data_IF_146057971191
#
_entry.id   IF_146057971191
#
_cell.length_a   1.000
_cell.length_b   1.000
_cell.length_c   1.000
_cell.angle_alpha   90.00
_cell.angle_beta   90.00
_cell.angle_gamma   90.00
#
_symmetry.space_group_name_H-M   'P 1'
#
loop_
_entity.id
_entity.type
_entity.pdbx_description
1 polymer ?
#
# COMPACT_ATOMS: atom_id res chain seq x y z
N UNK A 1 -30.38 -6.12 -25.15
CA UNK A 1 -30.06 -6.32 -23.91
C UNK A 1 -30.81 -5.23 -22.55
N UNK A 2 -31.04 -5.26 -21.87
CA UNK A 2 -31.82 -4.15 -21.41
C UNK A 2 -30.46 -3.98 -19.63
N UNK A 3 -29.95 -2.89 -19.89
CA UNK A 3 -29.02 -2.80 -19.39
C UNK A 3 -29.59 -2.59 -17.79
N UNK A 4 -29.51 -3.24 -16.73
CA UNK A 4 -30.62 -3.31 -15.84
C UNK A 4 -29.35 -2.24 -14.98
N UNK A 5 -29.75 -1.15 -14.80
CA UNK A 5 -29.60 0.17 -14.11
C UNK A 5 -30.08 0.11 -13.02
N UNK A 6 -28.88 -0.12 -11.78
CA UNK A 6 -29.58 0.14 -10.28
C UNK A 6 -30.22 1.44 -10.37
N UNK A 7 -30.98 1.48 -8.80
CA UNK A 7 -32.04 2.75 -8.67
C UNK A 7 -30.97 3.68 -7.70
N UNK A 8 -31.01 4.39 -6.85
CA UNK A 8 -30.39 5.01 -5.63
C UNK A 8 -30.57 4.48 -4.35
N UNK A 9 -32.02 3.63 -4.35
CA UNK A 9 -32.46 2.74 -3.57
C UNK A 9 -31.80 1.56 -3.49
N UNK A 10 -31.63 0.69 -4.44
CA UNK A 10 -30.99 -0.57 -4.67
C UNK A 10 -29.58 -0.17 -4.02
N UNK A 11 -28.87 0.95 -4.24
CA UNK A 11 -27.23 1.46 -3.94
C UNK A 11 -27.37 1.29 -2.28
N UNK A 12 -28.21 2.44 -1.87
CA UNK A 12 -28.55 2.64 -0.38
C UNK A 12 -28.40 1.29 0.28
N UNK A 13 -29.64 0.08 0.05
CA UNK A 13 -29.67 -0.73 0.45
C UNK A 13 -28.62 -2.11 0.45
N UNK A 14 -28.18 -2.08 -0.95
CA UNK A 14 -26.47 -2.76 -0.94
C UNK A 14 -25.41 -2.60 0.46
N UNK A 15 -25.52 -1.16 0.86
CA UNK A 15 -24.12 -0.60 1.74
C UNK A 15 -25.06 -0.66 3.05
N UNK A 16 -26.31 -1.08 3.16
CA UNK A 16 -27.26 -1.60 3.89
C UNK A 16 -26.48 -2.86 4.23
N UNK A 17 -26.34 -3.73 3.52
CA UNK A 17 -26.47 -5.05 3.47
C UNK A 17 -24.99 -5.74 3.60
N UNK A 18 -24.10 -4.46 3.23
CA UNK A 18 -22.23 -4.45 3.27
C UNK A 18 -22.04 -4.05 4.67
N UNK A 19 -23.11 -3.23 5.46
CA UNK A 19 -22.69 -2.77 6.69
C UNK A 19 -23.46 -3.94 7.81
N UNK A 20 -24.46 -4.53 7.79
CA UNK A 20 -24.48 -5.65 8.19
C UNK A 20 -24.33 -6.74 7.91
N UNK A 21 -23.46 -7.42 6.72
CA UNK A 21 -22.61 -8.16 6.54
C UNK A 21 -23.32 -9.72 5.82
N UNK A 22 -24.68 -9.00 5.42
CA UNK A 22 -25.74 -9.83 4.62
C UNK A 22 -25.35 -10.22 3.14
N UNK A 23 -24.06 -11.37 3.24
CA UNK A 23 -23.56 -11.70 2.32
C UNK A 23 -24.63 -12.47 0.76
N UNK A 24 -25.89 -12.36 1.14
CA UNK A 24 -26.54 -13.15 -0.02
C UNK A 24 -27.27 -12.07 -0.56
N UNK A 25 -27.41 -11.06 -0.18
CA UNK A 25 -27.90 -9.82 -0.58
C UNK A 25 -26.81 -9.25 -1.39
N UNK A 26 -25.53 -8.94 -0.86
CA UNK A 26 -24.45 -8.63 -1.61
C UNK A 26 -24.60 -9.59 -2.62
N UNK A 27 -24.31 -10.74 -3.09
CA UNK A 27 -23.95 -11.82 -4.12
C UNK A 27 -25.45 -11.13 -5.16
N UNK A 28 -26.72 -11.36 -4.48
CA UNK A 28 -28.11 -11.39 -5.59
C UNK A 28 -27.95 -10.10 -5.88
N UNK A 29 -27.22 -8.58 -5.25
CA UNK A 29 -27.43 -7.66 -6.08
C UNK A 29 -26.07 -7.54 -7.35
N UNK A 30 -25.15 -8.42 -6.95
CA UNK A 30 -23.99 -8.62 -7.87
C UNK A 30 -24.49 -9.72 -9.21
N UNK A 31 -24.78 -10.42 -9.04
CA UNK A 31 -26.24 -11.72 -9.53
C UNK A 31 -26.96 -10.54 -10.40
N UNK A 32 -27.47 -9.55 -10.18
CA UNK A 32 -28.65 -8.70 -10.79
C UNK A 32 -28.11 -7.79 -11.58
N UNK A 33 -26.83 -7.16 -11.13
CA UNK A 33 -26.62 -5.99 -11.76
C UNK A 33 -25.25 -5.91 -12.28
N UNK A 34 -24.62 -6.96 -12.30
CA UNK A 34 -22.58 -7.13 -12.65
C UNK A 34 -22.12 -6.52 -11.33
N UNK A 35 -21.19 -7.49 -10.95
CA UNK A 35 -20.25 -7.32 -9.95
C UNK A 35 -18.97 -6.22 -10.40
N UNK A 36 -19.24 -5.77 -11.28
CA UNK A 36 -18.18 -4.66 -11.58
C UNK A 36 -19.01 -2.95 -10.91
N UNK A 37 -20.24 -3.12 -10.56
CA UNK A 37 -21.18 -2.08 -10.17
C UNK A 37 -20.65 -1.88 -8.27
N UNK A 38 -20.72 -3.02 -7.88
CA UNK A 38 -19.88 -3.00 -6.68
C UNK A 38 -18.77 -1.66 -6.11
N UNK A 39 -18.09 -1.89 -7.25
CA UNK A 39 -16.86 -0.78 -7.09
C UNK A 39 -17.42 0.69 -7.33
N UNK A 40 -18.26 0.51 -8.08
CA UNK A 40 -18.90 2.60 -8.19
C UNK A 40 -19.71 2.87 -6.87
N UNK A 41 -20.40 2.10 -6.02
CA UNK A 41 -21.21 2.27 -5.04
C UNK A 41 -20.75 3.36 -3.96
N UNK A 42 -21.13 4.24 -3.38
CA UNK A 42 -20.88 5.19 -2.29
C UNK A 42 -22.33 5.70 -1.76
N UNK A 43 -21.75 5.96 -0.66
CA UNK A 43 -22.74 6.32 0.39
C UNK A 43 -22.63 8.31 0.39
N UNK A 44 -23.49 9.32 1.23
CA UNK A 44 -23.40 10.55 0.60
C UNK A 44 -22.00 10.80 1.93
N UNK A 45 -21.33 10.24 2.14
CA UNK A 45 -20.22 10.52 2.70
C UNK A 45 -18.89 10.34 2.33
N UNK A 46 -19.19 9.21 0.82
CA UNK A 46 -18.28 8.68 0.12
C UNK A 46 -17.50 7.35 0.72
N UNK A 47 -17.90 6.77 1.37
CA UNK A 47 -17.82 5.25 1.72
C UNK A 47 -18.38 4.10 1.18
N UNK A 48 -17.66 3.73 0.62
CA UNK A 48 -17.51 2.22 -0.03
C UNK A 48 -18.12 1.23 0.34
N UNK A 49 -18.26 0.10 -0.57
CA UNK A 49 -18.55 -1.31 -0.13
C UNK A 49 -17.88 -1.50 1.13
N UNK A 50 -16.63 -1.25 0.78
CA UNK A 50 -15.05 -1.58 1.70
C UNK A 50 -15.34 -1.06 3.39
N UNK A 51 -15.70 0.28 3.18
CA UNK A 51 -15.67 1.29 4.18
C UNK A 51 -16.65 0.29 5.18
N UNK A 52 -18.31 -0.12 4.39
CA UNK A 52 -19.21 -0.55 5.43
C UNK A 52 -18.60 -1.71 5.96
N UNK A 53 -18.19 -2.94 5.03
CA UNK A 53 -17.54 -4.00 5.57
C UNK A 53 -16.43 -4.19 6.45
N UNK A 54 -15.65 -3.55 6.43
CA UNK A 54 -14.27 -3.18 7.18
C UNK A 54 -14.64 -2.62 8.37
N UNK A 55 -15.46 -1.05 8.30
CA UNK A 55 -15.94 -0.80 9.56
C UNK A 55 -16.78 -1.54 10.85
N UNK A 56 -17.46 -2.85 10.38
CA UNK A 56 -17.98 -3.63 10.84
C UNK A 56 -17.35 -5.18 10.91
N UNK A 57 -16.85 -5.27 10.79
CA UNK A 57 -16.10 -6.92 10.77
C UNK A 57 -16.28 -7.67 10.10
N UNK A 58 -16.51 -7.63 8.92
CA UNK A 58 -17.65 -8.59 7.98
C UNK A 58 -16.47 -9.37 6.97
N UNK A 59 -15.40 -10.16 7.94
CA UNK A 59 -14.11 -10.89 7.28
C UNK A 59 -14.73 -11.62 6.11
N UNK A 60 -16.31 -12.38 6.41
CA UNK A 60 -16.37 -13.52 5.22
C UNK A 60 -16.85 -12.78 4.03
N UNK A 61 -17.23 -11.63 4.00
CA UNK A 61 -18.17 -10.88 2.63
C UNK A 61 -16.75 -10.09 2.20
N UNK A 62 -15.86 -9.96 3.18
CA UNK A 62 -14.11 -8.62 2.44
C UNK A 62 -13.82 -10.36 1.82
N UNK A 63 -14.22 -11.51 2.02
CA UNK A 63 -13.00 -12.53 1.30
C UNK A 63 -13.82 -12.84 -0.45
N UNK A 64 -15.15 -12.65 -0.09
CA UNK A 64 -16.28 -12.81 -1.40
C UNK A 64 -15.82 -11.60 -2.26
N UNK A 65 -15.78 -10.42 -1.87
CA UNK A 65 -15.39 -8.91 -2.51
C UNK A 65 -14.15 -9.02 -3.28
N UNK A 66 -13.17 -9.02 -2.26
CA UNK A 66 -11.90 -8.49 -3.20
C UNK A 66 -11.66 -9.41 -3.72
N UNK A 67 -11.97 -10.51 -4.49
CA UNK A 67 -11.82 -11.33 -5.78
C UNK A 67 -12.14 -10.47 -6.87
N UNK A 68 -13.44 -9.91 -6.53
CA UNK A 68 -14.26 -9.50 -7.69
C UNK A 68 -14.22 -7.89 -7.96
N UNK A 69 -13.63 -7.10 -6.92
CA UNK A 69 -13.62 -5.81 -6.91
C UNK A 69 -11.92 -5.28 -7.71
N UNK A 70 -12.12 -4.05 -8.41
CA UNK A 70 -10.56 -3.72 -8.50
C UNK A 70 -10.02 -3.46 -7.21
N UNK A 71 -8.62 -4.05 -7.35
CA UNK A 71 -7.87 -3.62 -5.89
C UNK A 71 -7.10 -1.88 -5.77
N UNK A 72 -7.84 -0.90 -6.62
CA UNK A 72 -7.88 0.26 -6.25
C UNK A 72 -8.85 0.64 -5.15
N UNK A 73 -9.82 0.11 -4.94
CA UNK A 73 -10.81 0.27 -4.29
C UNK A 73 -10.25 0.25 -2.53
N UNK A 74 -9.09 -0.56 -1.92
CA UNK A 74 -8.63 -0.66 -1.15
C UNK A 74 -7.90 0.86 -0.32
N UNK A 75 -7.40 1.44 -1.41
CA UNK A 75 -7.25 2.43 -1.56
C UNK A 75 -7.60 3.85 -1.08
N UNK A 76 -9.36 3.60 -1.95
CA UNK A 76 -9.94 4.45 -1.88
C UNK A 76 -10.09 5.27 -0.16
N UNK A 77 -10.41 6.96 -0.77
CA UNK A 77 -10.65 7.44 0.46
C UNK A 77 -12.31 8.24 0.39
N UNK A 78 -12.59 7.73 1.61
CA UNK A 78 -13.89 8.33 1.49
C UNK A 78 -14.09 10.16 2.09
N UNK A 79 -15.15 10.73 2.22
CA UNK A 79 -14.75 12.13 2.68
C UNK A 79 -14.22 13.16 3.89
N UNK A 80 -13.43 12.35 4.69
CA UNK A 80 -13.14 12.38 5.78
C UNK A 80 -11.33 11.87 5.43
N UNK A 81 -11.17 11.53 4.16
CA UNK A 81 -9.88 10.94 3.86
C UNK A 81 -9.57 9.73 4.53
N UNK A 82 -10.19 8.86 4.85
CA UNK A 82 -9.82 7.78 5.51
C UNK A 82 -10.49 6.68 4.33
N UNK A 83 -9.40 5.38 4.08
CA UNK A 83 -9.58 4.17 3.97
C UNK A 83 -10.24 3.50 4.50
N UNK A 84 -10.99 2.22 4.00
CA UNK A 84 -11.15 1.18 4.38
C UNK A 84 -10.37 0.35 5.67
N UNK A 85 -8.87 0.67 5.71
CA UNK A 85 -8.15 0.28 6.67
C UNK A 85 -8.36 1.14 7.80
N UNK A 86 -8.41 2.17 7.98
CA UNK A 86 -8.76 3.31 8.81
C UNK A 86 -10.11 2.73 9.34
N UNK A 87 -11.05 2.42 9.38
CA UNK A 87 -12.36 2.17 9.84
C UNK A 87 -12.16 0.72 10.37
N UNK A 88 -11.37 -0.74 9.34
CA UNK A 88 -10.72 -1.39 10.56
C UNK A 88 -9.70 -1.71 11.62
N UNK A 89 -9.15 -0.38 11.52
CA UNK A 89 -8.26 -0.11 12.84
C UNK A 89 -9.48 0.55 13.87
N UNK A 90 -9.87 1.60 13.65
CA UNK A 90 -10.97 2.23 14.63
C UNK A 90 -11.70 0.98 15.44
N UNK A 91 -12.17 0.25 14.30
CA UNK A 91 -13.20 -0.58 15.10
C UNK A 91 -12.69 -2.00 15.95
N UNK A 92 -11.18 -1.99 15.81
CA UNK A 92 -10.70 -2.90 16.04
C UNK A 92 -10.75 -4.50 15.46
N UNK A 93 -11.03 -4.37 13.94
CA UNK A 93 -11.46 -5.60 13.28
C UNK A 93 -9.79 -6.27 12.18
N UNK A 94 -9.24 -7.12 13.24
CA UNK A 94 -8.15 -7.57 13.07
C UNK A 94 -7.95 -8.18 11.70
N UNK A 95 -9.46 -9.13 11.14
CA UNK A 95 -9.19 -10.10 10.10
C UNK A 95 -9.53 -9.28 8.88
N UNK A 96 -10.38 -8.25 9.07
CA UNK A 96 -10.50 -7.24 7.79
C UNK A 96 -9.03 -6.39 7.55
N UNK A 97 -8.43 -6.04 8.37
CA UNK A 97 -6.80 -5.49 8.63
C UNK A 97 -6.21 -6.38 7.80
N UNK A 98 -5.57 -7.84 8.29
CA UNK A 98 -5.20 -8.67 7.56
C UNK A 98 -5.66 -8.87 6.23
N UNK A 99 -6.38 -9.12 6.07
CA UNK A 99 -7.31 -9.25 4.58
C UNK A 99 -6.83 -8.27 3.39
N UNK A 100 -7.13 -7.02 4.14
CA UNK A 100 -6.87 -5.68 2.92
C UNK A 100 -5.38 -5.64 2.90
N UNK A 101 -4.53 -5.81 3.65
CA UNK A 101 -2.94 -5.39 3.80
C UNK A 101 -2.46 -6.79 2.74
N UNK A 102 -2.76 -7.86 2.95
CA UNK A 102 -2.38 -9.09 2.65
C UNK A 102 -2.86 -9.47 1.25
N UNK A 103 -4.11 -8.11 0.33
CA UNK A 103 -4.81 -8.93 -0.81
C UNK A 103 -3.70 -8.97 -2.23
N UNK A 104 -3.63 -9.89 -2.52
CA UNK A 104 -2.67 -9.96 -3.77
C UNK A 104 -2.80 -9.06 -4.59
N UNK A 105 -2.05 -8.03 -4.97
CA UNK A 105 -1.87 -7.05 -6.24
C UNK A 105 -2.47 -6.02 -5.70
N UNK A 106 -3.11 -5.87 -4.37
CA UNK A 106 -3.39 -4.85 -3.50
C UNK A 106 -2.19 -3.45 -2.89
N UNK A 107 -2.57 -2.64 -2.34
CA UNK A 107 -1.30 -1.45 -2.06
C UNK A 107 -0.35 -2.23 -1.18
N UNK A 108 -0.53 -3.09 -0.62
CA UNK A 108 -0.16 -3.97 0.67
C UNK A 108 0.07 -3.19 1.81
N UNK A 109 1.36 -2.99 2.79
CA UNK A 109 2.09 -2.27 3.40
C UNK A 109 1.66 -0.68 3.34
N UNK A 110 1.37 -0.29 2.26
CA UNK A 110 1.21 0.95 1.86
C UNK A 110 0.06 1.85 2.21
N UNK A 111 -1.01 0.85 2.57
CA UNK A 111 -2.24 1.19 3.19
C UNK A 111 -2.00 1.73 4.53
N UNK A 112 -1.25 1.26 5.39
CA UNK A 112 -0.83 1.54 6.63
C UNK A 112 -0.52 3.00 6.64
N UNK A 113 0.32 3.54 5.92
CA UNK A 113 0.96 5.19 5.92
C UNK A 113 -0.21 5.88 5.57
N UNK A 114 -1.47 5.62 4.94
CA UNK A 114 -2.45 6.68 4.00
C UNK A 114 -2.78 7.44 5.83
N UNK A 115 -2.43 8.65 5.00
CA UNK A 115 -3.40 9.56 6.39
C UNK A 115 -4.91 9.96 5.97
N UNK A 116 -5.75 10.07 6.86
CA UNK A 116 -6.92 10.59 6.63
C UNK A 116 -6.99 12.42 6.88
N UNK A 117 -8.06 12.92 6.88
CA UNK A 117 -8.00 14.30 7.16
C UNK A 117 -7.66 15.21 8.70
N UNK A 118 -7.42 14.01 9.43
CA UNK A 118 -7.35 14.16 10.91
C UNK A 118 -5.51 14.50 10.88
N UNK A 119 -4.82 13.28 10.06
CA UNK A 119 -3.40 13.50 9.66
C UNK A 119 -3.47 11.92 10.12
N UNK A 120 -3.61 11.31 10.82
CA UNK A 120 -3.95 9.86 11.08
C UNK A 120 -3.66 8.99 10.12
N UNK A 121 -2.79 7.79 10.46
CA UNK A 121 -2.77 6.33 9.61
C UNK A 121 -3.23 5.59 10.62
N UNK A 122 -3.84 4.16 9.88
CA UNK A 122 -4.79 3.00 10.48
C UNK A 122 -3.91 2.95 11.51
N UNK A 123 -2.55 3.01 11.55
CA UNK A 123 -2.08 2.67 12.83
C UNK A 123 -2.27 3.62 13.74
N UNK A 124 -2.48 4.92 13.77
CA UNK A 124 -2.57 5.62 14.61
C UNK A 124 -4.34 5.70 14.92
N UNK A 125 -4.84 5.31 14.31
CA UNK A 125 -6.33 5.19 14.87
C UNK A 125 -6.63 3.77 15.60
N UNK A 126 -5.81 2.83 15.34
CA UNK A 126 -5.33 1.79 16.35
C UNK A 126 -5.32 2.31 17.47
N UNK A 127 -4.16 2.78 18.09
CA UNK A 127 -3.49 3.33 18.94
C UNK A 127 -4.70 4.32 20.02
N UNK A 128 -4.97 5.31 19.02
CA UNK A 128 -6.31 5.80 19.55
C UNK A 128 -7.37 5.61 20.62
N UNK A 129 -8.03 4.29 19.59
CA UNK A 129 -8.61 3.31 20.09
C UNK A 129 -8.36 2.39 21.40
N UNK A 130 -7.24 1.95 21.43
CA UNK A 130 -6.36 1.44 22.73
C UNK A 130 -6.54 0.18 22.11
N UNK A 131 -6.16 -0.31 20.40
CA UNK A 131 -6.37 -1.89 20.03
C UNK A 131 -5.11 -2.04 19.86
N UNK A 132 -4.39 -2.56 21.01
CA UNK A 132 -3.12 -3.01 20.97
C UNK A 132 -2.80 -3.94 20.40
N UNK A 133 -3.59 -4.88 20.36
CA UNK A 133 -3.63 -6.47 19.20
C UNK A 133 -2.91 -5.70 17.47
N UNK A 134 -3.94 -4.99 17.35
CA UNK A 134 -3.95 -4.78 15.47
C UNK A 134 -3.12 -3.78 15.64
N UNK A 135 -2.43 -2.98 16.83
CA UNK A 135 -1.07 -1.85 16.50
C UNK A 135 -0.11 -2.72 16.56
N UNK A 136 -0.11 -3.86 17.37
CA UNK A 136 1.30 -4.61 17.60
C UNK A 136 1.30 -5.35 15.90
N UNK A 137 0.24 -5.65 15.40
CA UNK A 137 -0.07 -6.49 13.99
C UNK A 137 0.55 -5.63 13.08
N UNK A 138 0.20 -4.41 13.21
CA UNK A 138 0.61 -3.08 11.79
C UNK A 138 2.45 -2.86 11.77
N UNK A 139 3.01 -2.87 12.96
CA UNK A 139 4.02 -2.46 13.45
C UNK A 139 4.93 -4.28 12.66
N UNK A 140 4.19 -5.25 13.23
CA UNK A 140 5.40 -6.37 13.01
C UNK A 140 4.97 -6.16 11.33
N UNK A 141 3.94 -6.04 10.82
CA UNK A 141 3.95 -6.21 9.00
C UNK A 141 4.89 -5.23 8.20
N UNK A 142 4.70 -4.14 8.93
CA UNK A 142 5.89 -2.81 8.37
C UNK A 142 7.55 -3.57 8.76
N UNK A 143 7.57 -3.93 9.72
CA UNK A 143 9.08 -4.41 9.92
C UNK A 143 9.14 -5.50 9.37
N UNK A 144 8.55 -6.62 8.52
CA UNK A 144 8.68 -7.50 7.88
C UNK A 144 9.30 -7.74 6.21
N UNK A 145 8.26 -6.38 5.86
CA UNK A 145 9.07 -5.84 4.40
C UNK A 145 10.45 -5.30 4.27
N UNK A 146 10.74 -4.48 5.93
CA UNK A 146 11.79 -4.30 5.18
C UNK A 146 13.19 -5.12 5.96
N UNK A 147 13.12 -6.35 5.77
CA UNK A 147 13.93 -7.37 5.88
C UNK A 147 14.05 -8.47 4.50
N UNK A 148 13.50 -7.92 3.95
CA UNK A 148 13.70 -7.97 2.63
C UNK A 148 14.87 -6.95 2.18
N UNK A 149 16.27 -7.64 2.14
CA UNK A 149 17.21 -7.31 2.27
C UNK A 149 17.57 -7.22 0.97
N UNK A 150 18.73 -5.92 0.79
CA UNK A 150 18.67 -5.35 -0.81
C UNK A 150 18.70 -6.92 -2.08
N UNK A 151 17.72 -6.65 -2.85
CA UNK A 151 17.73 -7.58 -3.51
C UNK A 151 18.94 -7.17 -4.28
N UNK A 152 19.78 -7.83 -4.42
CA UNK A 152 21.22 -8.26 -5.61
C UNK A 152 20.70 -8.53 -6.47
N UNK A 153 20.58 -7.90 -7.56
CA UNK A 153 19.99 -8.22 -8.91
C UNK A 153 21.67 -9.01 -9.29
N UNK A 154 21.28 -10.74 -9.31
CA UNK A 154 22.57 -11.15 -9.76
C UNK A 154 22.39 -10.80 -11.33
N UNK A 155 22.90 -9.98 -11.90
CA UNK A 155 23.78 -9.58 -12.94
C UNK A 155 25.06 -9.69 -13.07
N UNK A 156 25.24 -11.16 -13.01
CA UNK A 156 26.13 -11.81 -13.50
C UNK A 156 26.54 -12.02 -14.89
N UNK A 157 26.59 -10.43 -15.39
CA UNK A 157 27.21 -10.42 -16.74
C UNK A 157 28.90 -9.84 -16.90
N UNK A 158 30.11 -10.75 -15.99
CA UNK A 158 31.04 -10.66 -16.18
C UNK A 158 31.37 -9.24 -16.28
N UNK A 159 32.66 -8.99 -15.49
CA UNK A 159 34.00 -8.86 -15.01
C UNK A 159 34.78 -8.85 -13.72
N UNK A 160 35.87 -9.51 -13.62
CA UNK A 160 36.67 -9.45 -12.33
C UNK A 160 37.43 -8.29 -12.34
N UNK A 161 37.52 -8.02 -11.43
CA UNK A 161 38.99 -6.43 -11.62
C UNK A 161 38.70 -5.96 -10.34
N UNK A 162 39.76 -6.49 -8.88
CA UNK A 162 40.13 -6.73 -7.94
C UNK A 162 40.44 -4.80 -7.92
N UNK A 163 40.12 -4.11 -7.07
CA UNK A 163 40.48 -2.95 -6.67
C UNK A 163 41.99 -2.80 -6.13
N UNK A 164 42.68 -1.78 -7.02
CA UNK A 164 44.16 -1.45 -6.81
C UNK A 164 44.64 -0.35 -5.50
N UNK A 165 45.73 -0.65 -4.55
CA UNK A 165 45.49 0.11 -3.37
C UNK A 165 46.04 1.84 -4.06
N UNK A 166 45.81 2.99 -3.35
CA UNK A 166 45.84 4.10 -3.05
C UNK A 166 47.58 4.52 -2.93
N UNK A 167 48.33 4.57 -3.68
CA UNK A 167 49.65 5.40 -3.62
C UNK A 167 50.77 6.20 -4.36
N UNK A 168 49.86 6.84 -5.73
CA UNK A 168 50.63 7.44 -6.51
C UNK A 168 49.49 8.55 -6.99
N UNK A 169 50.10 10.15 -7.14
CA UNK A 169 49.06 10.77 -7.73
C UNK A 169 49.51 11.35 -8.91
N UNK A 170 49.68 11.12 -10.30
CA UNK A 170 49.95 11.66 -11.22
C UNK A 170 49.32 13.09 -11.85
N UNK A 171 49.52 14.47 -11.89
CA UNK A 171 49.37 15.99 -11.93
C UNK A 171 49.89 15.92 -13.22
N UNK A 172 48.65 15.76 -14.44
CA UNK A 172 49.40 16.81 -15.55
C UNK A 172 48.97 18.25 -15.65
N UNK A 173 50.19 19.03 -16.12
CA UNK A 173 50.09 20.45 -16.61
C UNK A 173 50.29 20.41 -18.01
N UNK A 174 49.51 21.74 -18.74
CA UNK A 174 49.83 22.33 -19.89
C UNK A 174 50.18 23.55 -20.08
N UNK A 175 51.43 23.77 -20.58
CA UNK A 175 51.77 25.39 -20.86
C UNK A 175 51.21 26.07 -21.80
N UNK A 176 51.34 27.16 -21.69
CA UNK A 176 50.94 28.36 -22.71
C UNK A 176 51.11 28.14 -24.15
N UNK A 177 51.70 26.95 -24.84
CA UNK A 177 52.18 26.85 -26.01
C UNK A 177 51.23 25.30 -26.14
N UNK A 178 50.56 24.75 -25.40
CA UNK A 178 49.65 23.71 -25.41
C UNK A 178 50.44 22.66 -24.96
N UNK A 179 51.77 22.01 -24.58
CA UNK A 179 52.15 21.21 -24.54
C UNK A 179 51.97 20.54 -22.68
N UNK A 180 51.53 19.22 -22.92
CA UNK A 180 51.02 18.69 -20.83
C UNK A 180 52.59 18.00 -20.95
N UNK A 181 52.55 18.20 -19.87
CA UNK A 181 53.74 17.72 -18.85
C UNK A 181 53.27 16.83 -17.86
N UNK A 182 53.53 15.56 -17.16
CA UNK A 182 52.69 14.44 -16.41
C UNK A 182 54.11 14.58 -15.32
N UNK A 183 53.67 14.62 -14.00
CA UNK A 183 54.29 14.57 -12.81
C UNK A 183 53.64 14.32 -12.07
N UNK A 184 54.87 12.41 -11.55
CA UNK A 184 54.13 11.59 -10.53
C UNK A 184 54.46 12.31 -9.53
N UNK A 185 53.73 12.31 -8.35
CA UNK A 185 53.66 13.09 -6.76
C UNK A 185 53.67 11.49 -6.07
N UNK A 186 54.84 11.25 -5.33
CA UNK A 186 54.71 10.46 -4.20
C UNK A 186 54.22 11.02 -2.99
N UNK A 187 53.01 11.04 -2.10
CA UNK A 187 52.92 11.68 -1.01
C UNK A 187 53.39 10.83 0.01
N UNK A 188 54.04 9.99 -0.11
CA UNK A 188 54.74 9.15 1.38
C UNK A 188 56.11 9.86 2.05
N UNK A 189 56.53 10.74 1.74
CA UNK A 189 57.95 11.13 2.51
C UNK A 189 57.74 12.85 3.02
N UNK A 190 57.33 12.87 4.62
CA UNK A 190 58.11 13.65 5.90
C UNK A 190 58.81 13.07 5.80
N UNK A 191 60.12 13.83 6.78
CA UNK A 191 60.92 13.08 7.22
C UNK A 191 60.99 12.92 8.97
#
# INVERSE_FOLDING_TARGET
MTSNISTAADKDELLLSCRYGDIEDVQLFADKYGAEMLSGIRDDNGNTVLHMICGNGHADLLDYLLPIIPPSLLSEKNAAQSTPLHWAALNSHLACAQKLVQFPGGPGVDLIDIKNAAGHSPLAEAEFAGWDEGAKWFVEVMNLETDEGPNEEADEGLRNETEPPLDKIDVTIEDADGQLATMTIDAGAIP
#
